data_IF_278664541839
#
_entry.id   IF_278664541839
#
_cell.length_a   1.000
_cell.length_b   1.000
_cell.length_c   1.000
_cell.angle_alpha   90.00
_cell.angle_beta   90.00
_cell.angle_gamma   90.00
#
_symmetry.space_group_name_H-M   'P 1'
#
loop_
_entity.id
_entity.type
_entity.pdbx_description
1 polymer ?
#
# COMPACT_ATOMS: atom_id res chain seq x y z
N UNK A 1 46.71 5.69 23.04
CA UNK A 1 45.31 5.79 22.04
C UNK A 1 43.97 5.96 22.79
N UNK A 2 43.27 7.12 22.79
CA UNK A 2 42.33 7.47 23.73
C UNK A 2 40.97 6.82 22.55
N UNK A 3 40.00 5.55 23.65
CA UNK A 3 39.08 5.54 23.04
C UNK A 3 37.68 6.47 22.80
N UNK A 4 37.48 6.85 22.10
CA UNK A 4 36.43 7.81 21.62
C UNK A 4 35.04 6.97 22.72
N UNK A 5 34.41 7.53 23.74
CA UNK A 5 33.38 7.31 24.63
C UNK A 5 32.24 7.27 23.55
N UNK A 6 31.69 5.82 23.21
CA UNK A 6 30.25 5.96 22.17
C UNK A 6 29.72 6.52 23.49
N UNK A 7 28.80 7.49 23.22
CA UNK A 7 27.86 8.28 23.84
C UNK A 7 26.31 7.63 23.75
N UNK A 8 26.37 6.71 24.27
CA UNK A 8 24.95 6.04 24.50
C UNK A 8 24.12 6.86 24.25
N UNK A 9 23.28 7.35 22.90
CA UNK A 9 22.04 8.07 22.85
C UNK A 9 20.85 7.98 23.92
N UNK A 10 20.70 8.57 24.75
CA UNK A 10 19.69 8.54 25.62
C UNK A 10 18.27 8.18 24.65
N UNK A 11 17.64 7.15 24.92
CA UNK A 11 16.34 7.22 23.85
C UNK A 11 15.45 7.62 24.96
N UNK A 12 14.90 9.13 24.29
CA UNK A 12 13.93 9.45 25.64
C UNK A 12 12.80 9.23 25.19
N UNK A 13 12.06 8.88 26.39
CA UNK A 13 10.79 8.11 25.87
C UNK A 13 9.84 9.06 26.86
N UNK A 14 9.00 9.23 26.12
CA UNK A 14 7.87 10.31 26.45
C UNK A 14 6.55 9.76 27.92
N UNK A 15 6.65 10.66 28.44
CA UNK A 15 6.43 10.02 30.14
C UNK A 15 4.60 9.83 29.71
N UNK A 16 4.10 10.38 28.27
CA UNK A 16 2.55 10.66 29.02
C UNK A 16 2.16 11.22 27.13
N UNK A 17 1.05 10.91 27.32
CA UNK A 17 0.08 10.75 25.99
C UNK A 17 0.22 12.56 25.06
N UNK A 18 0.70 13.33 26.01
CA UNK A 18 0.16 14.98 26.03
C UNK A 18 1.56 15.41 25.00
N UNK A 19 2.49 15.07 25.87
CA UNK A 19 4.39 15.13 25.86
C UNK A 19 4.16 14.82 24.27
N UNK A 20 3.54 13.44 23.88
CA UNK A 20 4.07 12.96 22.50
C UNK A 20 3.33 13.84 21.33
N UNK A 21 1.95 14.00 21.90
CA UNK A 21 1.24 14.69 20.96
C UNK A 21 1.63 15.66 20.04
N UNK A 22 2.49 16.70 21.41
CA UNK A 22 2.57 17.92 20.31
C UNK A 22 3.61 17.66 18.92
N UNK A 23 4.67 16.51 18.62
CA UNK A 23 5.02 15.86 17.89
C UNK A 23 4.34 15.39 16.94
N UNK A 24 3.49 14.77 17.46
CA UNK A 24 2.39 14.22 16.14
C UNK A 24 1.36 15.11 15.92
N UNK A 25 1.26 16.28 16.16
CA UNK A 25 0.48 17.10 15.60
C UNK A 25 0.88 17.97 14.91
N UNK A 26 2.53 18.14 14.94
CA UNK A 26 3.45 18.99 14.21
C UNK A 26 4.69 17.82 14.06
N UNK A 27 4.32 17.35 12.90
CA UNK A 27 5.79 16.49 12.67
C UNK A 27 6.99 16.57 12.20
N UNK A 28 6.65 17.87 11.64
CA UNK A 28 8.17 18.64 10.86
C UNK A 28 8.49 19.71 11.94
N UNK A 29 8.30 19.65 13.40
CA UNK A 29 9.16 20.30 14.81
C UNK A 29 10.33 19.70 14.93
N UNK A 30 10.58 18.45 14.98
CA UNK A 30 11.72 18.26 15.20
C UNK A 30 11.41 16.45 14.82
N UNK A 31 12.28 15.72 13.51
CA UNK A 31 11.99 14.93 13.44
C UNK A 31 12.59 13.71 13.92
N UNK A 32 13.74 13.66 15.32
CA UNK A 32 13.89 12.92 16.09
C UNK A 32 12.64 12.38 17.49
N UNK A 33 12.36 13.45 17.34
CA UNK A 33 11.34 13.59 18.71
C UNK A 33 9.78 12.96 18.04
N UNK A 34 9.70 13.71 16.92
CA UNK A 34 8.71 12.78 16.40
C UNK A 34 8.87 11.28 16.00
N UNK A 35 9.86 11.04 15.65
CA UNK A 35 10.19 9.16 15.74
C UNK A 35 9.74 8.59 16.88
N UNK A 36 10.40 9.44 18.00
CA UNK A 36 10.08 8.78 19.40
C UNK A 36 8.64 8.54 19.45
N UNK A 37 7.86 9.92 19.27
CA UNK A 37 6.62 9.82 19.32
C UNK A 37 5.84 8.42 18.69
N UNK A 38 6.04 8.82 17.41
CA UNK A 38 5.46 7.46 16.49
C UNK A 38 5.54 6.38 17.33
N UNK A 39 6.82 6.11 17.58
CA UNK A 39 7.02 4.58 18.54
C UNK A 39 6.29 4.64 19.68
N UNK A 40 5.78 5.83 20.54
CA UNK A 40 5.26 5.70 21.92
C UNK A 40 3.83 5.49 21.70
N UNK A 41 3.04 6.31 20.37
CA UNK A 41 2.29 6.11 20.30
C UNK A 41 1.45 4.74 19.56
N UNK A 42 2.64 3.92 18.91
CA UNK A 42 2.08 2.91 18.24
C UNK A 42 2.26 1.80 19.57
N UNK A 43 3.03 1.49 20.38
CA UNK A 43 2.90 1.06 21.50
C UNK A 43 1.69 0.90 22.55
N UNK A 44 0.91 2.37 22.07
CA UNK A 44 -0.14 2.43 23.09
C UNK A 44 -1.52 2.28 21.78
N UNK A 45 -1.23 1.63 20.97
CA UNK A 45 -1.79 1.22 19.93
C UNK A 45 -3.48 2.68 19.43
N UNK A 46 -2.39 3.92 19.32
CA UNK A 46 -3.27 5.13 19.01
C UNK A 46 -2.92 5.38 17.47
N UNK A 47 -3.30 4.36 16.69
CA UNK A 47 -2.89 4.62 15.35
C UNK A 47 -3.79 5.63 14.74
N UNK A 48 -5.51 5.66 15.42
CA UNK A 48 -6.03 6.56 14.45
C UNK A 48 -5.96 7.56 14.76
N UNK A 49 -5.03 8.13 15.54
CA UNK A 49 -5.06 9.39 16.29
C UNK A 49 -3.22 9.63 14.95
N UNK A 50 -2.16 8.77 14.88
CA UNK A 50 -1.25 8.75 14.10
C UNK A 50 -1.77 8.75 12.33
N UNK A 51 -3.10 8.24 12.23
CA UNK A 51 -3.28 8.08 10.75
C UNK A 51 -3.52 9.71 10.06
N UNK A 52 -4.55 10.13 11.51
CA UNK A 52 -5.38 11.22 10.81
C UNK A 52 -4.59 12.57 11.16
N UNK A 53 -3.66 12.55 11.68
CA UNK A 53 -2.68 13.49 11.99
C UNK A 53 -1.62 13.04 10.99
N UNK A 54 -1.28 12.28 10.10
CA UNK A 54 -0.90 12.12 9.41
C UNK A 54 -1.15 12.53 8.06
N UNK A 55 -2.34 12.51 7.15
CA UNK A 55 -4.00 12.75 6.52
C UNK A 55 -3.40 14.34 6.70
N UNK A 56 -3.87 14.97 7.80
CA UNK A 56 -4.02 16.22 8.21
C UNK A 56 -2.96 17.05 7.76
N UNK A 57 -1.92 16.88 7.97
CA UNK A 57 -0.22 17.47 7.98
C UNK A 57 -0.17 17.23 5.98
N UNK A 58 0.09 16.06 5.43
CA UNK A 58 0.44 15.94 4.37
C UNK A 58 -0.02 15.23 3.11
N UNK A 59 -1.14 15.47 3.35
CA UNK A 59 -2.26 15.26 2.28
C UNK A 59 -2.51 16.26 1.28
N UNK A 60 -1.94 18.00 1.58
CA UNK A 60 -1.67 18.24 0.09
C UNK A 60 -0.49 19.24 -0.05
N UNK A 61 0.51 18.49 0.90
CA UNK A 61 1.93 18.92 1.48
C UNK A 61 2.72 17.78 0.91
N UNK A 62 4.07 18.58 1.06
CA UNK A 62 4.94 17.14 0.65
C UNK A 62 5.53 17.17 2.50
N UNK A 63 6.30 15.59 2.41
CA UNK A 63 6.63 15.68 3.39
C UNK A 63 8.34 14.33 2.97
N UNK A 64 8.65 14.36 3.73
CA UNK A 64 10.16 13.42 3.63
C UNK A 64 9.80 11.70 3.47
N UNK A 65 10.33 10.99 2.58
CA UNK A 65 10.04 9.37 2.28
C UNK A 65 10.68 9.15 3.59
N UNK A 66 11.56 9.41 4.21
CA UNK A 66 11.88 8.76 5.58
C UNK A 66 11.26 8.91 6.87
N UNK A 67 10.19 9.63 6.43
CA UNK A 67 9.24 10.25 7.65
C UNK A 67 8.10 9.17 7.43
N UNK A 68 7.64 9.25 6.22
CA UNK A 68 6.25 8.21 5.92
C UNK A 68 7.18 6.44 5.85
N UNK A 69 7.79 6.10 5.24
CA UNK A 69 8.74 4.65 5.80
C UNK A 69 8.80 4.03 6.80
N UNK A 70 9.19 5.19 7.80
CA UNK A 70 9.41 5.32 9.16
C UNK A 70 8.25 4.94 9.65
N UNK A 71 7.11 5.64 9.38
CA UNK A 71 5.55 5.65 10.04
C UNK A 71 5.11 4.34 9.68
N UNK A 72 5.62 4.07 8.47
CA UNK A 72 3.92 2.81 8.33
C UNK A 72 5.14 1.58 8.32
N UNK A 73 6.41 1.46 8.59
CA UNK A 73 7.15 0.32 9.45
C UNK A 73 6.95 -0.04 10.73
N UNK A 74 6.24 0.90 11.89
CA UNK A 74 5.80 0.96 12.86
C UNK A 74 4.53 0.30 12.84
N UNK A 75 3.75 0.54 11.91
CA UNK A 75 2.15 0.12 11.81
C UNK A 75 2.09 -1.52 11.82
N UNK A 76 3.02 -2.26 12.05
CA UNK A 76 2.98 -3.35 11.43
C UNK A 76 2.03 -4.73 12.27
N UNK A 77 1.06 -3.81 13.16
CA UNK A 77 -0.16 -4.61 13.26
C UNK A 77 -1.37 -4.40 12.50
N UNK A 78 -0.92 -3.62 11.42
CA UNK A 78 -1.98 -3.79 10.28
C UNK A 78 -3.68 -2.98 10.54
N UNK A 79 -3.81 -2.01 11.56
CA UNK A 79 -4.89 -1.95 12.07
C UNK A 79 -5.86 -1.76 11.01
N UNK A 80 -7.39 -3.05 10.72
CA UNK A 80 -8.00 -2.98 10.19
C UNK A 80 -9.49 -2.53 10.86
N UNK A 81 -9.33 -1.50 11.59
CA UNK A 81 -10.32 -0.85 12.73
C UNK A 81 -11.45 0.10 11.62
N UNK A 82 -12.60 -0.36 11.21
CA UNK A 82 -13.23 0.63 10.12
C UNK A 82 -12.69 2.16 10.00
N UNK A 83 -12.79 2.46 11.51
CA UNK A 83 -12.46 4.21 11.52
C UNK A 83 -10.99 4.44 10.80
N UNK A 84 -9.99 3.71 10.91
CA UNK A 84 -8.62 3.44 10.30
C UNK A 84 -8.38 3.24 8.72
N UNK A 85 -9.51 2.37 8.44
CA UNK A 85 -9.56 1.91 6.91
C UNK A 85 -10.21 3.61 6.45
N UNK A 86 -11.26 3.86 6.95
CA UNK A 86 -11.55 5.07 6.40
C UNK A 86 -10.14 6.36 6.11
N UNK A 87 -9.12 6.14 7.00
CA UNK A 87 -8.40 7.32 6.58
C UNK A 87 -7.83 6.44 5.94
N UNK A 88 -7.34 5.35 5.43
CA UNK A 88 -6.86 4.84 4.52
C UNK A 88 -7.08 4.88 3.11
N UNK A 89 -8.39 5.43 2.48
CA UNK A 89 -8.99 5.73 1.55
C UNK A 89 -8.56 6.97 1.17
N UNK A 90 -8.62 7.91 2.15
CA UNK A 90 -8.10 9.60 2.56
C UNK A 90 -6.48 9.86 1.95
N UNK A 91 -5.63 8.81 2.26
CA UNK A 91 -4.39 8.18 2.02
C UNK A 91 -3.98 8.03 0.86
N UNK A 92 -4.95 7.19 0.04
CA UNK A 92 -4.88 7.08 -1.32
C UNK A 92 -5.48 7.46 -2.32
N UNK A 93 -6.62 8.62 -1.69
CA UNK A 93 -7.33 9.94 -2.68
C UNK A 93 -6.11 11.01 -2.43
N UNK A 94 -5.00 10.89 -1.73
CA UNK A 94 -4.04 12.28 -1.63
C UNK A 94 -3.54 12.69 -2.80
N UNK A 95 -3.33 13.62 -2.96
CA UNK A 95 -2.39 13.79 -4.54
C UNK A 95 -0.83 14.32 -4.03
N UNK A 96 -0.74 13.67 -2.51
CA UNK A 96 1.07 13.38 -2.35
C UNK A 96 1.49 12.33 -2.41
N UNK A 97 2.09 12.40 -3.76
CA UNK A 97 2.85 11.38 -4.50
C UNK A 97 3.92 9.99 -3.43
N UNK A 98 4.33 10.89 -2.95
CA UNK A 98 5.48 10.74 -1.79
C UNK A 98 4.54 9.35 -0.71
N UNK A 99 3.57 9.89 0.05
CA UNK A 99 2.80 9.56 0.75
C UNK A 99 2.22 8.51 0.40
N UNK A 100 1.43 8.51 -0.99
CA UNK A 100 0.39 7.51 -1.62
C UNK A 100 1.60 6.50 -1.48
N UNK A 101 2.43 6.58 -2.24
CA UNK A 101 3.28 5.40 -2.42
C UNK A 101 3.93 4.54 -1.34
N UNK A 102 4.74 5.33 -0.14
CA UNK A 102 4.85 4.94 1.01
C UNK A 102 3.88 4.31 1.55
N UNK A 103 2.39 4.58 1.62
CA UNK A 103 1.03 3.74 1.82
C UNK A 103 1.35 2.54 0.87
N UNK A 104 1.24 2.80 -0.28
CA UNK A 104 0.94 1.47 -0.76
C UNK A 104 1.68 0.40 -0.52
N UNK A 105 3.32 0.45 -0.71
CA UNK A 105 4.10 -0.40 0.35
C UNK A 105 3.97 -0.89 1.54
N UNK A 106 3.31 0.14 2.20
CA UNK A 106 2.50 -0.69 3.26
C UNK A 106 1.63 -1.54 3.18
N UNK A 107 0.39 -1.50 2.39
CA UNK A 107 -0.75 -1.91 2.13
C UNK A 107 0.09 -2.96 1.76
N UNK A 108 0.60 -3.27 0.94
CA UNK A 108 1.74 -4.96 0.29
C UNK A 108 2.01 -5.64 1.19
N UNK A 109 2.91 -5.21 2.43
CA UNK A 109 3.27 -5.43 3.28
C UNK A 109 2.07 -6.64 4.45
N UNK A 110 0.83 -5.58 4.72
CA UNK A 110 -0.65 -6.04 4.97
C UNK A 110 -1.27 -6.80 4.18
N UNK A 111 -1.35 -7.25 2.96
CA UNK A 111 -1.97 -7.62 2.53
C UNK A 111 -2.72 -8.77 2.65
N UNK A 112 -2.41 -9.86 3.61
CA UNK A 112 -3.02 -10.77 3.74
C UNK A 112 -4.32 -10.24 5.26
N UNK A 113 -3.75 -9.35 6.50
CA UNK A 113 -4.33 -9.08 7.36
C UNK A 113 -5.48 -8.36 6.55
N UNK A 114 -5.33 -7.21 6.05
CA UNK A 114 -6.28 -6.19 5.12
C UNK A 114 -7.17 -6.76 3.53
N UNK A 115 -7.20 -8.15 3.72
CA UNK A 115 -7.60 -8.88 2.68
C UNK A 115 -9.25 -8.53 3.05
N UNK A 116 -9.69 -8.19 3.65
CA UNK A 116 -11.60 -7.69 3.21
C UNK A 116 -11.33 -6.47 2.64
N UNK A 117 -10.69 -5.79 3.21
CA UNK A 117 -11.04 -4.13 2.71
C UNK A 117 -10.27 -4.03 1.78
N UNK A 118 -8.98 -4.86 1.47
CA UNK A 118 -8.74 -4.78 -0.43
C UNK A 118 -9.47 -5.41 -1.26
N UNK A 119 -10.33 -6.68 -0.65
CA UNK A 119 -12.20 -7.22 -1.75
C UNK A 119 -12.74 -5.91 -1.96
N UNK A 120 -12.69 -5.58 -0.94
CA UNK A 120 -13.90 -4.12 -0.73
C UNK A 120 -13.56 -3.33 -1.98
N UNK A 121 -11.72 -2.74 -1.81
CA UNK A 121 -11.69 -1.86 -2.88
C UNK A 121 -11.82 -2.47 -4.25
N UNK A 122 -11.73 -3.58 -4.35
CA UNK A 122 -11.79 -4.01 -5.85
C UNK A 122 -12.71 -4.60 -6.60
N UNK A 123 -13.82 -4.35 -5.55
CA UNK A 123 -15.55 -4.35 -5.62
C UNK A 123 -16.02 -2.66 -6.10
N UNK A 124 -15.13 -1.86 -5.63
CA UNK A 124 -15.36 -0.30 -5.91
C UNK A 124 -16.00 0.02 -7.50
N UNK A 125 -16.97 0.95 -7.47
CA UNK A 125 -16.78 1.28 -8.62
C UNK A 125 -15.96 2.14 -9.27
N UNK A 126 -14.90 2.89 -8.36
CA UNK A 126 -14.00 3.84 -8.88
C UNK A 126 -12.99 2.75 -9.28
N UNK A 127 -12.64 3.25 -10.13
CA UNK A 127 -11.30 2.49 -10.91
C UNK A 127 -10.22 2.79 -10.13
N UNK A 128 -9.77 4.34 -9.64
CA UNK A 128 -8.51 3.93 -9.06
C UNK A 128 -8.48 2.86 -7.53
N UNK A 129 -9.65 2.81 -6.75
CA UNK A 129 -9.47 1.93 -6.12
C UNK A 129 -9.44 0.38 -6.27
N UNK A 130 -9.99 -0.20 -7.64
CA UNK A 130 -9.97 -1.22 -8.41
C UNK A 130 -8.48 -1.53 -8.71
N UNK A 131 -7.77 -0.22 -9.54
CA UNK A 131 -6.66 -0.54 -10.02
C UNK A 131 -5.35 -0.38 -8.52
N UNK A 132 -5.66 0.15 -7.66
CA UNK A 132 -4.75 -0.04 -6.26
C UNK A 132 -4.76 -1.35 -5.83
N UNK A 133 -6.04 -2.04 -5.55
CA UNK A 133 -6.18 -3.13 -4.96
C UNK A 133 -5.69 -3.99 -6.07
N UNK A 134 -5.59 -4.23 -7.32
CA UNK A 134 -4.98 -5.26 -7.81
C UNK A 134 -3.67 -4.75 -7.70
N UNK A 135 -2.62 -4.26 -7.87
CA UNK A 135 -1.45 -3.58 -7.49
C UNK A 135 -0.91 -4.07 -5.97
N UNK A 136 -2.33 -4.13 -5.08
CA UNK A 136 -1.92 -4.43 -3.62
C UNK A 136 -1.64 -6.30 -3.60
N UNK A 137 -2.67 -6.96 -4.34
CA UNK A 137 -3.05 -8.20 -4.64
C UNK A 137 -2.02 -9.14 -5.54
N UNK A 138 -1.91 -8.00 -6.09
CA UNK A 138 -0.30 -8.67 -6.84
C UNK A 138 0.97 -9.66 -5.83
N UNK A 139 0.97 -9.06 -4.51
CA UNK A 139 1.93 -9.22 -3.41
C UNK A 139 1.57 -10.29 -2.58
N UNK A 140 -0.03 -10.75 -3.27
CA UNK A 140 -0.77 -12.17 -2.30
C UNK A 140 -0.91 -13.60 -3.55
N UNK A 141 -0.04 -14.38 -2.94
CA UNK A 141 -0.04 -15.56 -3.67
C UNK A 141 -1.56 -16.56 -3.52
N UNK A 142 -2.24 -16.04 -3.48
CA UNK A 142 -3.44 -17.35 -3.19
C UNK A 142 -4.78 -17.21 -4.47
N UNK A 143 -4.77 -18.91 -4.59
CA UNK A 143 -5.71 -19.08 -5.51
C UNK A 143 -6.93 -18.21 -5.81
N UNK A 144 -7.74 -17.92 -4.76
CA UNK A 144 -8.69 -17.29 -4.24
C UNK A 144 -8.99 -16.00 -5.11
N UNK A 145 -7.45 -14.78 -4.65
CA UNK A 145 -7.16 -14.13 -5.34
C UNK A 145 -6.78 -14.15 -6.88
N UNK A 146 -6.21 -15.13 -7.23
CA UNK A 146 -6.44 -15.29 -8.36
C UNK A 146 -7.84 -15.32 -9.71
N UNK A 147 -8.51 -16.49 -8.98
CA UNK A 147 -9.82 -16.65 -9.75
C UNK A 147 -10.85 -15.67 -9.75
N UNK A 148 -10.79 -14.49 -8.32
CA UNK A 148 -10.85 -13.38 -8.18
C UNK A 148 -10.31 -11.94 -9.64
N UNK A 149 -9.22 -11.93 -9.30
CA UNK A 149 -8.68 -11.43 -10.70
C UNK A 149 -9.20 -11.35 -11.99
N UNK A 150 -9.07 -12.85 -12.18
CA UNK A 150 -9.27 -13.57 -13.72
C UNK A 150 -10.57 -13.32 -13.82
N UNK A 151 -11.61 -13.56 -13.03
CA UNK A 151 -13.36 -13.25 -12.85
C UNK A 151 -13.71 -11.79 -13.10
N UNK A 152 -12.42 -10.52 -13.39
CA UNK A 152 -13.13 -9.27 -13.28
C UNK A 152 -12.56 -8.77 -14.65
N UNK A 153 -11.52 -9.78 -15.83
CA UNK A 153 -11.37 -9.52 -17.23
C UNK A 153 -12.20 -9.30 -17.47
N UNK A 154 -13.35 -10.18 -18.05
CA UNK A 154 -14.57 -9.60 -18.43
C UNK A 154 -15.26 -8.61 -18.73
N UNK A 155 -15.58 -8.23 -17.19
CA UNK A 155 -16.35 -6.89 -16.68
C UNK A 155 -15.79 -5.49 -16.44
N UNK A 156 -14.31 -5.58 -16.41
CA UNK A 156 -13.70 -4.10 -16.51
C UNK A 156 -13.07 -3.73 -17.68
N UNK A 157 -13.61 -2.11 -17.60
CA UNK A 157 -13.86 -1.33 -18.79
C UNK A 157 -12.70 -0.73 -18.42
N UNK A 158 -12.11 -0.26 -17.50
CA UNK A 158 -11.10 0.64 -17.45
C UNK A 158 -9.64 0.34 -17.87
N UNK A 159 -9.01 0.84 -18.66
CA UNK A 159 -7.68 0.63 -18.92
C UNK A 159 -6.79 0.82 -17.87
N UNK A 160 -6.63 1.07 -17.16
CA UNK A 160 -5.66 1.54 -15.76
C UNK A 160 -5.87 0.41 -14.79
N UNK A 161 -6.94 0.00 -14.85
CA UNK A 161 -7.35 -1.49 -13.69
C UNK A 161 -6.81 -2.60 -14.84
N UNK A 162 -6.96 -2.46 -15.89
CA UNK A 162 -6.69 -3.60 -16.66
C UNK A 162 -5.04 -3.59 -16.98
N UNK A 163 -4.65 -2.69 -17.16
CA UNK A 163 -3.01 -2.47 -16.77
C UNK A 163 -3.16 -2.72 -15.93
N UNK A 164 -2.84 -3.02 -14.70
CA UNK A 164 -2.62 -3.95 -13.40
C UNK A 164 -2.83 -5.31 -13.41
N UNK A 165 -4.33 -5.28 -14.20
CA UNK A 165 -3.99 -6.75 -14.16
C UNK A 165 -3.26 -7.98 -14.79
N UNK A 166 -2.80 -6.76 -16.51
CA UNK A 166 -1.63 -7.53 -16.91
C UNK A 166 -0.68 -8.20 -16.63
N UNK A 167 -0.29 -6.79 -15.46
CA UNK A 167 1.13 -6.45 -14.98
C UNK A 167 0.57 -7.80 -13.41
N UNK A 168 -0.17 -8.27 -13.21
CA UNK A 168 -0.43 -9.48 -12.66
C UNK A 168 -0.58 -10.80 -13.45
N UNK A 169 -1.03 -10.76 -14.58
CA UNK A 169 -0.97 -12.03 -15.10
C UNK A 169 0.45 -12.51 -15.72
N UNK A 170 1.12 -11.19 -16.19
CA UNK A 170 2.66 -11.66 -16.45
C UNK A 170 3.39 -12.24 -14.81
N UNK A 171 3.04 -12.20 -14.30
CA UNK A 171 3.60 -13.17 -12.95
C UNK A 171 2.96 -14.82 -12.63
N UNK A 172 1.36 -14.24 -12.84
CA UNK A 172 0.92 -15.61 -12.16
C UNK A 172 -0.06 -15.91 -13.43
N UNK A 173 -0.15 -16.11 -14.68
CA UNK A 173 -0.30 -16.36 -15.78
C UNK A 173 -0.33 -17.88 -16.17
N UNK A 174 -1.45 -18.69 -15.93
CA UNK A 174 -0.84 -20.28 -16.83
C UNK A 174 -1.78 -20.85 -18.34
N UNK A 175 -1.62 -21.78 -18.41
CA UNK A 175 -2.20 -22.34 -19.85
C UNK A 175 -3.84 -22.14 -19.51
N UNK A 176 -4.33 -22.16 -18.45
CA UNK A 176 -5.99 -21.59 -18.04
C UNK A 176 -6.32 -20.31 -18.35
N UNK A 177 -5.33 -19.64 -18.79
CA UNK A 177 -5.37 -18.16 -18.64
C UNK A 177 -5.30 -17.55 -20.22
N UNK A 178 -5.00 -18.15 -20.79
CA UNK A 178 -4.71 -18.16 -22.62
C UNK A 178 -6.09 -17.63 -23.29
N UNK A 179 -7.58 -17.70 -23.27
CA UNK A 179 -8.68 -17.13 -23.17
C UNK A 179 -8.60 -15.92 -22.81
N UNK A 180 -8.38 -15.89 -21.69
CA UNK A 180 -8.46 -14.19 -21.02
C UNK A 180 -7.28 -13.36 -21.27
N UNK A 181 -6.10 -13.92 -21.64
CA UNK A 181 -5.22 -13.01 -22.57
C UNK A 181 -5.54 -13.07 -23.86
N UNK A 182 -6.43 -13.40 -24.36
CA UNK A 182 -7.17 -13.27 -26.25
C UNK A 182 -7.76 -12.17 -25.91
N UNK A 183 -8.94 -12.78 -24.97
CA UNK A 183 -9.80 -11.42 -24.36
C UNK A 183 -9.21 -10.38 -24.42
N UNK A 184 -8.44 -9.53 -23.58
CA UNK A 184 -7.57 -8.64 -23.16
C UNK A 184 -7.14 -8.17 -24.39
N UNK A 185 -6.55 -8.48 -25.46
CA UNK A 185 -6.06 -8.02 -26.27
C UNK A 185 -6.93 -7.71 -27.71
N UNK A 186 -7.99 -8.13 -27.30
CA UNK A 186 -9.55 -8.01 -28.12
C UNK A 186 -9.87 -6.88 -27.67
N UNK A 187 -10.18 -6.47 -26.33
CA UNK A 187 -11.26 -5.47 -26.19
C UNK A 187 -9.63 -4.52 -25.90
N UNK A 188 -8.33 -4.54 -25.75
CA UNK A 188 -7.40 -3.65 -25.18
C UNK A 188 -5.80 -4.02 -26.02
N UNK A 189 -6.33 -3.62 -27.27
CA UNK A 189 -4.89 -3.64 -28.50
C UNK A 189 -3.80 -3.43 -27.98
N UNK A 190 -3.89 -2.34 -27.35
CA UNK A 190 -2.68 -1.44 -27.02
C UNK A 190 -1.77 -2.37 -25.82
N UNK A 191 -2.10 -3.46 -25.51
CA UNK A 191 -1.27 -4.48 -24.70
C UNK A 191 -1.39 -6.02 -25.48
N UNK A 192 -1.64 -5.58 -26.95
CA UNK A 192 -1.13 -6.92 -27.62
C UNK A 192 0.91 -7.11 -27.21
N UNK A 193 1.88 -6.42 -27.05
CA UNK A 193 2.73 -6.54 -27.00
C UNK A 193 3.05 -7.59 -25.17
N UNK A 194 2.24 -6.98 -24.61
CA UNK A 194 2.49 -7.47 -23.39
C UNK A 194 1.92 -8.74 -23.05
N UNK A 195 0.69 -8.96 -23.67
CA UNK A 195 0.01 -10.53 -24.12
C UNK A 195 0.68 -11.22 -24.70
N UNK A 196 1.46 -10.96 -25.74
CA UNK A 196 2.74 -12.23 -26.40
C UNK A 196 3.41 -12.19 -25.44
N UNK A 197 3.97 -11.60 -24.90
CA UNK A 197 5.36 -11.84 -24.23
C UNK A 197 4.97 -12.95 -22.80
N UNK A 198 3.18 -12.68 -22.59
CA UNK A 198 2.94 -13.97 -21.27
C UNK A 198 3.13 -15.31 -22.13
N UNK A 199 1.84 -14.82 -23.50
CA UNK A 199 1.55 -16.58 -24.04
C UNK A 199 2.40 -17.08 -24.42
N UNK A 200 4.17 -16.74 -24.64
CA UNK A 200 5.13 -17.03 -24.64
C UNK A 200 5.92 -17.76 -23.53
N UNK A 201 6.10 -16.74 -22.27
CA UNK A 201 6.99 -17.54 -21.15
C UNK A 201 5.64 -18.99 -21.34
N UNK A 202 4.33 -18.44 -21.38
CA UNK A 202 3.58 -20.06 -20.62
C UNK A 202 3.65 -21.34 -21.53
N UNK A 203 4.21 -20.93 -22.54
CA UNK A 203 4.83 -22.00 -23.92
C UNK A 203 5.85 -22.51 -23.51
N UNK A 204 7.11 -21.91 -22.63
CA UNK A 204 8.24 -21.86 -22.79
C UNK A 204 8.25 -22.81 -21.31
N UNK A 205 7.32 -22.89 -20.17
CA UNK A 205 7.32 -23.71 -19.42
C UNK A 205 7.32 -24.87 -19.32
N UNK A 206 6.63 -25.30 -20.58
CA UNK A 206 6.73 -27.05 -21.16
C UNK A 206 7.90 -27.86 -21.46
#
# INVERSE_FOLDING_TARGET
MSFKKFEEQKIHRFKDFDEAKVYIEDMNKDINLTFEAIDYMVSRKEYHFLLKNLVRQFYNSGGSPQLFDYFFSKLSDCPGRKTDIEIYFKILESPNKTLKSSFTGYLKACAEKLYPFIMDMLRSNEAEKRKMAVCILRHLPSEEVKEKIVSMIKTEEDKTVMEEIVKYLEIYAFEENVDCLKFINEKFPEFDKKVQNILRNIRDDE
#
